data_IF_149330887695
#
_entry.id   IF_149330887695
#
_cell.length_a   1.000
_cell.length_b   1.000
_cell.length_c   1.000
_cell.angle_alpha   90.00
_cell.angle_beta   90.00
_cell.angle_gamma   90.00
#
_symmetry.space_group_name_H-M   'P 1'
#
loop_
_entity.id
_entity.type
_entity.pdbx_description
1 polymer ?
#
# COMPACT_ATOMS: atom_id res chain seq x y z
N UNK A 1 -3.54 -2.39 -54.94
CA UNK A 1 -4.55 -1.06 -54.62
C UNK A 1 -4.02 -0.23 -53.35
N UNK A 2 -2.98 0.70 -53.29
CA UNK A 2 -2.72 1.35 -52.44
C UNK A 2 -3.22 1.48 -50.95
N UNK A 3 -2.23 0.91 -50.00
CA UNK A 3 -1.92 1.18 -48.19
C UNK A 3 -1.41 2.71 -48.10
N UNK A 4 -2.70 3.53 -47.52
CA UNK A 4 -2.05 4.38 -47.30
C UNK A 4 -1.34 5.03 -46.10
N UNK A 5 -0.07 5.05 -46.03
CA UNK A 5 1.06 5.33 -44.65
C UNK A 5 0.27 6.66 -43.86
N UNK A 6 0.23 6.74 -43.02
CA UNK A 6 -0.19 7.87 -42.35
C UNK A 6 0.82 8.54 -41.09
N UNK A 7 1.85 9.29 -42.12
CA UNK A 7 3.04 9.80 -41.27
C UNK A 7 2.75 10.40 -40.36
N UNK A 8 2.76 10.39 -39.28
CA UNK A 8 2.86 11.87 -38.07
C UNK A 8 4.23 12.15 -37.71
N UNK A 9 4.30 13.55 -38.19
CA UNK A 9 5.40 14.36 -38.71
C UNK A 9 5.59 15.18 -36.94
N UNK A 10 7.02 14.46 -36.91
CA UNK A 10 7.57 15.57 -35.51
C UNK A 10 7.96 16.41 -35.77
N UNK A 11 7.42 17.36 -35.31
CA UNK A 11 7.63 18.81 -35.61
C UNK A 11 8.59 19.16 -34.35
N UNK A 12 9.88 19.21 -34.98
CA UNK A 12 11.23 20.27 -34.10
C UNK A 12 10.68 21.54 -33.72
N UNK A 13 10.70 21.94 -32.58
CA UNK A 13 11.28 23.19 -31.40
C UNK A 13 12.38 23.46 -30.84
N UNK A 14 13.26 24.03 -31.57
CA UNK A 14 14.43 23.98 -30.79
C UNK A 14 14.42 25.90 -30.73
N UNK A 15 15.00 26.37 -29.76
CA UNK A 15 14.98 27.66 -29.07
C UNK A 15 14.08 28.66 -28.28
N UNK A 16 14.42 28.61 -27.49
CA UNK A 16 14.61 30.33 -27.00
C UNK A 16 14.84 29.92 -25.30
N UNK A 17 15.64 29.46 -24.78
CA UNK A 17 15.97 29.42 -22.95
C UNK A 17 16.58 31.21 -22.94
N UNK A 18 15.43 32.00 -23.07
CA UNK A 18 15.85 33.62 -22.47
C UNK A 18 15.69 33.29 -20.94
N UNK A 19 16.71 33.99 -20.05
CA UNK A 19 16.85 33.97 -18.71
C UNK A 19 15.59 35.25 -18.02
N UNK A 20 14.56 34.24 -17.55
CA UNK A 20 13.88 35.00 -16.78
C UNK A 20 14.46 34.73 -15.24
N UNK A 21 14.88 35.36 -14.76
CA UNK A 21 14.92 35.67 -12.87
C UNK A 21 13.62 35.56 -12.32
N UNK A 22 13.54 34.25 -11.81
CA UNK A 22 13.08 34.06 -10.96
C UNK A 22 12.81 35.17 -9.52
N UNK A 23 11.88 35.84 -9.36
CA UNK A 23 12.17 37.23 -7.98
C UNK A 23 12.11 36.47 -6.81
N UNK A 24 12.91 36.72 -6.01
CA UNK A 24 13.52 36.76 -4.63
C UNK A 24 12.09 36.35 -3.63
N UNK A 25 11.28 35.39 -3.47
CA UNK A 25 10.37 35.28 -2.72
C UNK A 25 10.62 35.98 -1.14
N UNK A 26 10.30 37.41 -0.85
CA UNK A 26 10.90 37.88 0.33
C UNK A 26 9.90 37.40 1.55
N UNK A 27 10.95 36.56 2.57
CA UNK A 27 11.00 35.94 3.77
C UNK A 27 9.92 37.19 4.54
N UNK A 28 8.92 36.73 4.30
CA UNK A 28 7.14 37.16 5.41
C UNK A 28 8.02 36.69 6.78
N UNK A 29 7.84 37.76 7.78
CA UNK A 29 8.20 37.30 8.98
C UNK A 29 7.01 36.45 10.00
N UNK A 30 8.10 35.61 10.58
CA UNK A 30 7.72 34.86 11.57
C UNK A 30 6.28 35.07 11.97
N UNK A 31 5.32 34.57 11.79
CA UNK A 31 4.18 34.79 12.22
C UNK A 31 4.30 33.96 13.63
N UNK A 32 3.64 34.28 14.75
CA UNK A 32 3.49 34.32 16.30
C UNK A 32 3.37 32.31 16.42
N UNK A 33 4.16 32.09 17.41
CA UNK A 33 4.52 30.59 17.77
C UNK A 33 3.32 30.37 18.21
N UNK A 34 2.37 29.64 17.58
CA UNK A 34 1.21 28.72 18.34
C UNK A 34 1.53 28.21 19.97
N UNK A 35 1.00 28.43 20.62
CA UNK A 35 1.19 28.07 21.99
C UNK A 35 0.89 26.40 22.01
N UNK A 36 2.53 25.91 22.64
CA UNK A 36 2.77 24.30 22.57
C UNK A 36 1.91 23.88 23.23
N UNK A 37 0.53 23.25 22.22
CA UNK A 37 -0.84 22.48 22.69
C UNK A 37 0.08 21.62 23.43
N UNK A 38 -0.18 21.09 24.79
CA UNK A 38 -0.50 20.33 25.94
C UNK A 38 -0.40 18.77 25.23
N UNK A 39 -0.16 17.50 25.68
CA UNK A 39 0.02 16.30 25.07
C UNK A 39 -1.45 16.14 25.24
N UNK A 40 -2.13 16.19 26.19
CA UNK A 40 -4.19 16.11 26.27
C UNK A 40 -4.68 17.08 25.03
N UNK A 41 -4.43 18.57 25.43
CA UNK A 41 -4.68 19.01 23.87
C UNK A 41 -4.82 18.86 22.53
N UNK A 42 -3.85 18.08 22.22
CA UNK A 42 -3.30 17.75 21.16
C UNK A 42 -4.22 16.03 20.81
N UNK A 43 -4.13 15.34 21.47
CA UNK A 43 -5.20 14.07 21.72
C UNK A 43 -6.52 14.75 21.52
N UNK A 44 -7.17 15.49 22.00
CA UNK A 44 -8.84 15.88 22.01
C UNK A 44 -8.78 16.85 20.47
N UNK A 45 -7.82 17.92 20.35
CA UNK A 45 -8.17 18.40 18.76
C UNK A 45 -7.77 18.03 17.62
N UNK A 46 -7.96 16.00 17.75
CA UNK A 46 -7.20 15.65 16.71
C UNK A 46 -8.81 15.68 16.11
N UNK A 47 -8.76 15.52 14.25
CA UNK A 47 -9.62 15.16 13.23
C UNK A 47 -8.84 14.58 11.98
N UNK A 48 -9.19 13.28 11.73
CA UNK A 48 -8.34 13.07 10.29
C UNK A 48 -8.91 13.33 8.80
N UNK A 49 -9.65 14.12 8.77
CA UNK A 49 -10.13 15.18 8.27
C UNK A 49 -9.31 16.94 8.05
N UNK A 50 -8.48 17.05 9.27
CA UNK A 50 -7.40 18.37 9.47
C UNK A 50 -6.12 17.94 9.36
N UNK A 51 -5.74 16.90 8.77
CA UNK A 51 -4.48 16.74 8.70
C UNK A 51 -3.14 17.58 8.39
N UNK A 52 -1.82 18.00 9.34
CA UNK A 52 -1.11 18.71 8.78
C UNK A 52 0.10 18.37 8.44
N UNK A 53 1.23 18.80 8.11
CA UNK A 53 2.41 18.32 7.65
C UNK A 53 3.30 17.87 8.18
N UNK A 54 3.05 18.26 9.76
CA UNK A 54 3.80 17.63 10.95
C UNK A 54 3.19 16.25 10.99
N UNK A 55 1.92 16.03 11.02
CA UNK A 55 1.27 14.83 10.78
C UNK A 55 2.07 13.81 10.06
N UNK A 56 1.34 14.22 8.54
CA UNK A 56 1.73 13.51 7.73
C UNK A 56 3.25 12.80 7.37
N UNK A 57 4.38 13.71 8.17
CA UNK A 57 5.42 13.55 8.04
C UNK A 57 6.03 12.46 9.52
N UNK A 58 5.11 12.76 10.51
CA UNK A 58 5.47 11.47 11.60
C UNK A 58 4.17 11.65 12.52
N UNK A 59 3.44 10.79 12.11
CA UNK A 59 2.26 10.66 12.92
C UNK A 59 1.96 10.47 14.78
N UNK A 60 3.26 9.59 14.70
CA UNK A 60 3.36 8.83 16.31
C UNK A 60 3.62 9.51 17.18
N UNK A 61 3.64 11.46 17.17
CA UNK A 61 3.64 11.41 18.69
C UNK A 61 2.04 11.82 18.64
N UNK A 62 0.93 12.37 17.41
CA UNK A 62 -0.21 12.17 17.60
C UNK A 62 -0.83 10.93 18.37
N UNK A 63 -0.02 9.55 17.71
CA UNK A 63 -1.33 8.51 18.20
C UNK A 63 -0.37 8.28 19.40
N UNK A 64 -0.10 8.66 20.16
CA UNK A 64 1.16 8.28 21.54
C UNK A 64 -0.03 9.43 22.09
N UNK A 65 -0.30 10.41 21.98
CA UNK A 65 -1.44 11.40 23.02
C UNK A 65 -2.51 10.64 22.59
N UNK A 66 -3.27 9.94 21.68
CA UNK A 66 -4.62 9.64 21.37
C UNK A 66 -4.38 8.69 22.60
N UNK A 67 -3.54 7.47 22.26
CA UNK A 67 -3.70 6.32 22.77
C UNK A 67 -3.39 6.66 24.64
N UNK A 68 -2.61 7.60 24.58
CA UNK A 68 -2.62 7.88 26.48
C UNK A 68 -3.81 8.55 26.95
N UNK A 69 -4.87 9.55 26.41
CA UNK A 69 -5.80 10.18 26.62
C UNK A 69 -6.87 10.18 26.20
N UNK A 70 -7.31 9.88 25.27
CA UNK A 70 -8.32 9.39 24.68
C UNK A 70 -8.07 8.43 23.28
N UNK A 71 -8.14 7.20 23.78
CA UNK A 71 -7.79 5.87 22.84
C UNK A 71 -8.81 5.34 22.15
N UNK A 72 -10.27 5.82 22.17
CA UNK A 72 -11.23 5.66 21.41
C UNK A 72 -11.75 7.25 20.97
N UNK A 73 -11.06 7.58 20.28
CA UNK A 73 -11.42 8.96 19.74
C UNK A 73 -12.53 9.54 19.28
N UNK A 74 -13.64 10.12 19.51
CA UNK A 74 -15.08 10.79 19.33
C UNK A 74 -14.12 11.78 18.11
N UNK A 75 -14.57 11.57 16.73
CA UNK A 75 -14.21 12.80 15.76
C UNK A 75 -15.81 13.92 15.88
N UNK A 76 -15.53 15.08 15.00
CA UNK A 76 -16.98 15.66 14.79
C UNK A 76 -17.98 15.35 14.32
N UNK A 77 -17.41 14.53 13.16
CA UNK A 77 -18.76 13.54 12.08
C UNK A 77 -19.11 12.61 13.09
N UNK A 78 -19.06 12.15 13.87
CA UNK A 78 -19.26 11.03 15.18
C UNK A 78 -18.55 9.77 14.53
N UNK A 79 -17.65 9.63 13.73
CA UNK A 79 -16.81 8.69 13.70
C UNK A 79 -16.25 8.77 14.80
N UNK A 80 -15.81 7.15 14.68
CA UNK A 80 -14.52 7.36 15.98
C UNK A 80 -12.73 6.55 15.13
N UNK A 81 -12.03 7.12 16.05
CA UNK A 81 -10.66 6.29 16.14
C UNK A 81 -10.01 5.95 16.92
N UNK A 82 -9.08 4.47 16.77
CA UNK A 82 -9.18 3.55 17.81
C UNK A 82 -7.43 3.48 17.43
N UNK A 83 -7.11 3.62 18.23
CA UNK A 83 -5.47 3.61 18.89
C UNK A 83 -4.67 2.46 19.87
N UNK A 84 -5.41 1.42 20.67
CA UNK A 84 -5.12 1.14 21.11
C UNK A 84 -4.65 -0.51 20.49
N UNK A 85 -3.76 -1.40 20.62
CA UNK A 85 -4.20 -2.76 19.76
C UNK A 85 -5.16 -3.81 20.05
N UNK A 86 -5.60 -3.48 21.23
CA UNK A 86 -7.01 -4.41 21.67
C UNK A 86 -8.28 -4.17 21.09
N UNK A 87 -8.59 -2.98 21.22
CA UNK A 87 -9.62 -2.40 20.43
C UNK A 87 -9.59 -2.56 19.01
N UNK A 88 -8.50 -2.30 18.08
CA UNK A 88 -7.95 -2.68 16.98
C UNK A 88 -7.99 -4.04 15.75
N UNK A 89 -7.92 -4.93 17.32
CA UNK A 89 -7.67 -6.30 16.59
C UNK A 89 -9.20 -6.81 16.78
N UNK A 90 -9.73 -6.78 18.58
CA UNK A 90 -11.27 -6.88 18.49
C UNK A 90 -11.83 -6.80 17.17
N UNK A 91 -12.03 -5.21 16.51
CA UNK A 91 -12.45 -4.80 15.74
C UNK A 91 -12.70 -5.86 13.99
N UNK A 92 -10.92 -6.41 13.85
CA UNK A 92 -10.83 -6.99 13.27
C UNK A 92 -11.06 -8.57 12.96
N UNK A 93 -11.16 -9.22 14.08
CA UNK A 93 -11.89 -10.07 14.35
C UNK A 93 -13.00 -10.68 14.59
N UNK A 94 -13.68 -9.54 14.66
CA UNK A 94 -15.45 -9.89 14.67
C UNK A 94 -16.16 -9.17 12.89
N UNK A 95 -15.84 -9.61 11.76
CA UNK A 95 -16.61 -9.28 10.46
C UNK A 95 -17.66 -9.61 10.92
N UNK A 96 -18.56 -9.88 11.60
CA UNK A 96 -19.87 -10.20 11.88
C UNK A 96 -20.64 -8.72 12.33
N UNK A 97 -20.00 -8.20 13.22
CA UNK A 97 -20.14 -6.58 14.00
C UNK A 97 -19.64 -5.53 12.77
N UNK A 98 -18.55 -5.76 12.78
CA UNK A 98 -17.80 -4.56 11.99
C UNK A 98 -17.26 -4.97 10.61
N UNK A 99 -18.36 -4.28 9.75
CA UNK A 99 -18.25 -4.73 8.13
C UNK A 99 -17.15 -3.83 7.44
N UNK A 100 -17.13 -4.51 6.32
CA UNK A 100 -15.96 -4.26 5.43
C UNK A 100 -16.40 -3.70 3.83
N UNK A 101 -17.98 -3.79 3.92
CA UNK A 101 -18.58 -2.97 2.83
C UNK A 101 -18.36 -1.85 2.90
N UNK A 102 -17.85 -1.36 1.48
CA UNK A 102 -17.80 0.71 1.69
C UNK A 102 -18.99 1.16 0.46
N UNK A 103 -20.01 0.46 0.14
CA UNK A 103 -20.99 0.61 -0.64
C UNK A 103 -21.57 2.35 -0.21
N UNK A 104 -21.76 2.23 1.07
CA UNK A 104 -22.25 3.71 2.09
C UNK A 104 -21.73 4.57 1.93
N UNK A 105 -20.39 4.22 2.62
CA UNK A 105 -19.42 4.92 3.32
C UNK A 105 -18.84 5.86 2.03
N UNK A 106 -18.53 5.50 0.63
CA UNK A 106 -17.82 5.87 -0.16
C UNK A 106 -18.61 6.69 -1.21
N UNK A 107 -19.81 6.46 -1.36
CA UNK A 107 -21.17 6.78 -2.63
C UNK A 107 -20.62 8.41 -2.46
N UNK A 108 -21.21 9.36 -1.02
CA UNK A 108 -20.88 10.63 -0.83
C UNK A 108 -19.49 11.47 -1.39
N UNK A 109 -18.20 10.58 -1.29
CA UNK A 109 -17.08 11.36 -1.79
C UNK A 109 -16.97 11.01 -3.12
N UNK A 110 -17.18 9.36 -3.56
CA UNK A 110 -16.28 9.41 -5.13
C UNK A 110 -17.75 9.34 -6.11
N UNK A 111 -19.37 9.60 -5.75
CA UNK A 111 -20.07 9.67 -6.57
C UNK A 111 -20.38 8.38 -7.40
N UNK A 112 -20.78 8.14 -8.29
CA UNK A 112 -20.85 7.57 -9.46
C UNK A 112 -19.79 7.61 -11.26
N UNK A 113 -18.56 7.22 -9.95
CA UNK A 113 -17.51 7.07 -10.79
C UNK A 113 -17.17 5.39 -11.40
N UNK A 114 -15.96 5.72 -11.82
CA UNK A 114 -15.33 4.24 -12.10
C UNK A 114 -14.57 3.56 -10.53
N UNK A 115 -13.95 4.49 -10.48
CA UNK A 115 -13.66 4.74 -9.11
C UNK A 115 -14.07 3.88 -7.57
N UNK A 116 -15.66 4.86 -7.56
CA UNK A 116 -16.35 3.89 -6.92
C UNK A 116 -16.75 2.60 -7.06
N UNK A 117 -16.92 2.69 -8.60
CA UNK A 117 -17.51 0.76 -8.85
C UNK A 117 -16.00 0.17 -8.35
N UNK A 118 -14.45 0.34 -9.19
CA UNK A 118 -13.50 -0.36 -8.57
C UNK A 118 -14.14 -0.59 -7.09
N UNK A 119 -13.78 0.20 -6.58
CA UNK A 119 -13.47 0.21 -5.02
C UNK A 119 -14.58 -0.80 -4.06
N UNK A 120 -16.02 -0.67 -4.71
CA UNK A 120 -17.24 -1.30 -4.43
C UNK A 120 -17.35 -3.00 -4.88
N UNK A 121 -16.61 -2.89 -5.84
CA UNK A 121 -16.59 -4.46 -6.59
C UNK A 121 -15.40 -5.06 -5.85
N UNK A 122 -14.15 -4.54 -5.46
CA UNK A 122 -12.97 -5.03 -4.88
C UNK A 122 -13.34 -5.75 -3.79
N UNK A 123 -12.51 -7.49 -3.54
CA UNK A 123 -12.26 -8.04 -2.81
C UNK A 123 -12.39 -7.34 -1.23
N UNK A 124 -12.08 -6.38 -0.81
CA UNK A 124 -11.48 -6.03 0.51
C UNK A 124 -12.01 -5.03 1.14
N UNK A 125 -12.98 -4.43 -0.01
CA UNK A 125 -14.44 -3.44 0.60
C UNK A 125 -15.58 -4.34 0.42
N UNK A 126 -15.98 -5.82 0.47
CA UNK A 126 -16.71 -6.89 0.65
C UNK A 126 -17.34 -7.34 1.79
N UNK A 127 -18.25 -7.84 2.24
CA UNK A 127 -18.57 -9.08 3.35
C UNK A 127 -18.88 -9.96 2.27
N UNK A 128 -18.81 -11.12 3.33
CA UNK A 128 -19.33 -12.69 2.94
C UNK A 128 -20.62 -12.33 2.31
N UNK A 129 -21.17 -12.71 1.33
CA UNK A 129 -20.42 -14.48 0.70
C UNK A 129 -19.45 -13.77 -0.32
N UNK A 130 -19.72 -12.58 -0.71
CA UNK A 130 -18.98 -12.10 -2.13
C UNK A 130 -17.41 -11.99 -1.66
N UNK A 131 -17.60 -11.60 -0.46
CA UNK A 131 -15.84 -11.70 -0.01
C UNK A 131 -14.95 -13.08 0.07
N UNK A 132 -16.02 -14.19 0.48
CA UNK A 132 -15.43 -15.65 0.92
C UNK A 132 -15.32 -16.23 -0.60
N UNK A 133 -16.31 -15.71 -1.84
CA UNK A 133 -16.41 -16.49 -3.04
C UNK A 133 -14.84 -15.86 -3.90
N UNK A 134 -14.60 -14.82 -3.68
CA UNK A 134 -13.71 -14.01 -4.19
C UNK A 134 -12.05 -14.40 -4.15
N UNK A 135 -12.22 -14.44 -2.86
CA UNK A 135 -11.44 -14.96 -1.74
C UNK A 135 -10.72 -16.09 -1.94
N UNK A 136 -11.36 -17.64 -2.40
CA UNK A 136 -10.94 -18.46 -2.74
C UNK A 136 -10.42 -18.69 -3.95
N UNK A 137 -11.56 -18.03 -4.79
CA UNK A 137 -10.58 -18.13 -6.18
C UNK A 137 -9.19 -17.38 -6.31
N UNK A 138 -8.96 -16.07 -5.82
CA UNK A 138 -7.32 -15.50 -5.60
C UNK A 138 -6.43 -16.30 -4.74
N UNK A 139 -6.54 -17.54 -4.04
CA UNK A 139 -6.27 -18.14 -3.10
C UNK A 139 -4.89 -18.63 -3.86
N UNK A 140 -5.17 -19.59 -4.40
CA UNK A 140 -4.58 -20.53 -5.24
C UNK A 140 -3.14 -19.53 -6.05
N UNK A 141 -3.27 -18.76 -5.81
CA UNK A 141 -1.87 -17.56 -6.21
C UNK A 141 -1.14 -17.37 -5.07
N UNK A 142 -1.38 -17.60 -4.03
CA UNK A 142 -0.60 -17.48 -2.71
C UNK A 142 -0.25 -18.53 -1.96
N UNK A 143 -0.31 -19.41 -2.54
CA UNK A 143 0.22 -20.92 -1.97
C UNK A 143 1.41 -20.99 -1.69
N UNK A 144 2.16 -21.61 -0.62
CA UNK A 144 3.52 -21.76 -0.58
C UNK A 144 4.05 -22.38 -2.11
N UNK A 145 3.54 -23.26 -2.36
CA UNK A 145 4.05 -23.58 -3.69
C UNK A 145 4.36 -22.68 -5.13
N UNK A 146 3.23 -21.79 -4.58
CA UNK A 146 3.15 -20.55 -5.87
C UNK A 146 4.68 -19.56 -5.39
N UNK A 147 4.44 -19.29 -4.34
CA UNK A 147 5.29 -18.78 -3.79
C UNK A 147 6.62 -19.13 -3.78
N UNK A 148 7.12 -20.05 -3.75
CA UNK A 148 8.31 -21.24 -3.95
C UNK A 148 8.66 -21.09 -5.44
N UNK A 149 7.59 -20.86 -6.49
CA UNK A 149 8.15 -21.32 -7.98
C UNK A 149 8.51 -19.49 -8.15
N UNK A 150 7.83 -18.33 -7.58
CA UNK A 150 8.46 -17.43 -7.92
C UNK A 150 9.63 -16.59 -7.22
N UNK A 151 10.51 -17.26 -6.12
CA UNK A 151 11.80 -17.15 -5.28
C UNK A 151 12.52 -16.98 -6.34
N UNK A 152 13.09 -17.93 -7.13
CA UNK A 152 14.01 -17.65 -7.93
C UNK A 152 13.96 -16.60 -8.95
N UNK A 153 12.61 -15.97 -9.30
CA UNK A 153 12.53 -14.94 -10.17
C UNK A 153 12.89 -13.22 -9.24
N UNK A 154 11.73 -13.41 -8.38
CA UNK A 154 12.72 -12.16 -7.45
C UNK A 154 14.08 -12.08 -6.81
N UNK A 155 14.83 -13.35 -6.90
CA UNK A 155 15.76 -13.57 -6.49
C UNK A 155 17.08 -12.34 -7.94
N UNK A 156 16.99 -13.48 -8.95
CA UNK A 156 17.13 -12.75 -10.24
C UNK A 156 17.24 -11.36 -10.12
N UNK A 157 15.68 -11.35 -10.03
CA UNK A 157 15.50 -9.50 -10.50
C UNK A 157 16.33 -8.61 -9.33
N UNK A 158 16.01 -8.59 -8.30
CA UNK A 158 16.95 -8.09 -7.40
C UNK A 158 18.53 -8.10 -7.43
N UNK A 159 19.33 -9.47 -7.57
CA UNK A 159 20.73 -8.83 -8.47
C UNK A 159 20.38 -8.43 -9.41
N UNK A 160 20.02 -8.44 -10.63
CA UNK A 160 19.90 -7.46 -11.63
C UNK A 160 20.30 -6.41 -11.03
N UNK A 161 18.72 -5.80 -10.52
CA UNK A 161 18.59 -4.14 -9.57
C UNK A 161 19.92 -3.93 -8.75
N UNK A 162 20.58 -4.82 -8.20
CA UNK A 162 21.90 -4.60 -7.17
C UNK A 162 23.27 -4.25 -7.92
N UNK A 163 22.90 -4.75 -9.51
CA UNK A 163 24.02 -4.97 -10.51
C UNK A 163 24.50 -3.53 -11.07
N UNK A 164 23.06 -3.34 -11.33
CA UNK A 164 23.11 -1.77 -11.67
C UNK A 164 23.14 -0.84 -11.09
N UNK A 165 23.18 -0.44 -9.43
CA UNK A 165 23.58 0.27 -8.70
C UNK A 165 24.73 -0.23 -8.22
N UNK A 166 25.72 -0.94 -7.91
CA UNK A 166 27.41 -1.19 -7.68
C UNK A 166 27.75 -0.18 -9.03
N UNK A 167 27.45 0.00 -9.74
CA UNK A 167 27.95 0.11 -11.18
C UNK A 167 27.93 2.00 -11.10
N UNK A 168 26.61 1.95 -10.98
CA UNK A 168 26.26 3.73 -10.35
C UNK A 168 27.04 4.41 -9.39
N UNK A 169 27.03 3.48 -8.00
CA UNK A 169 27.05 4.13 -6.60
C UNK A 169 26.48 5.20 -5.93
N UNK A 170 25.08 5.45 -6.98
CA UNK A 170 24.41 6.31 -6.47
C UNK A 170 22.83 5.54 -7.00
N UNK A 171 22.12 5.45 -6.00
CA UNK A 171 20.63 5.57 -6.79
C UNK A 171 19.79 5.97 -5.79
N UNK A 172 18.33 6.53 -6.60
CA UNK A 172 17.36 6.51 -5.61
C UNK A 172 16.38 5.45 -5.51
N UNK A 173 16.64 4.56 -4.20
CA UNK A 173 16.36 3.86 -3.65
C UNK A 173 14.82 3.10 -3.90
N UNK A 174 13.31 4.23 -3.97
CA UNK A 174 11.95 4.31 -4.45
C UNK A 174 12.23 3.75 -6.01
N UNK A 175 12.52 4.82 -7.02
CA UNK A 175 12.27 4.64 -8.28
C UNK A 175 13.20 3.26 -8.92
N UNK A 176 14.36 3.53 -8.56
CA UNK A 176 15.64 2.49 -9.01
C UNK A 176 15.54 0.75 -8.96
N UNK A 177 14.81 0.87 -7.35
CA UNK A 177 14.81 -0.32 -7.05
C UNK A 177 13.90 -0.68 -6.11
N UNK A 178 13.28 -0.22 -5.07
CA UNK A 178 11.92 -0.48 -4.14
C UNK A 178 10.77 -0.92 -4.89
N UNK A 179 10.34 0.18 -5.89
CA UNK A 179 9.20 0.12 -6.85
C UNK A 179 9.27 -1.01 -7.90
N UNK A 180 10.70 -1.35 -8.39
CA UNK A 180 10.75 -1.94 -9.62
C UNK A 180 10.48 -3.27 -9.43
N UNK A 181 10.49 -4.32 -7.89
CA UNK A 181 10.42 -5.24 -7.54
C UNK A 181 8.93 -5.95 -7.31
N UNK A 182 7.92 -5.02 -7.00
CA UNK A 182 6.69 -5.81 -6.76
C UNK A 182 6.23 -4.94 -8.24
N UNK A 183 5.97 -3.96 -8.63
CA UNK A 183 5.70 -3.95 -10.46
C UNK A 183 6.46 -5.15 -11.23
N UNK A 184 7.61 -4.95 -11.65
CA UNK A 184 7.71 -6.64 -12.33
C UNK A 184 7.00 -7.65 -11.69
N UNK A 185 6.74 -8.03 -10.27
CA UNK A 185 6.48 -9.01 -9.80
C UNK A 185 4.89 -9.66 -10.38
N UNK A 186 4.27 -8.46 -9.80
CA UNK A 186 2.62 -8.19 -10.45
C UNK A 186 2.69 -8.03 -11.58
N UNK A 187 2.93 -7.49 -12.31
CA UNK A 187 3.15 -7.78 -13.94
C UNK A 187 3.13 -8.92 -14.71
N UNK A 188 4.20 -9.67 -14.19
CA UNK A 188 4.34 -11.26 -14.13
C UNK A 188 3.04 -12.06 -14.14
N UNK A 189 2.83 -11.84 -12.67
CA UNK A 189 1.07 -12.95 -12.22
C UNK A 189 0.61 -12.41 -12.88
N UNK A 190 0.17 -10.81 -13.75
CA UNK A 190 -0.89 -10.42 -14.54
C UNK A 190 -0.94 -10.79 -15.92
N UNK A 191 0.27 -11.90 -16.31
CA UNK A 191 0.27 -11.45 -17.62
C UNK A 191 0.68 -9.93 -18.71
N UNK A 192 1.28 -9.30 -17.92
CA UNK A 192 1.42 -8.47 -18.38
C UNK A 192 2.67 -7.89 -19.17
N UNK A 193 3.13 -7.79 -20.65
CA UNK A 193 4.53 -7.85 -21.17
C UNK A 193 5.03 -6.62 -20.69
N UNK A 194 6.18 -6.83 -20.79
CA UNK A 194 7.13 -5.84 -19.99
C UNK A 194 7.43 -4.17 -20.74
N UNK A 195 7.55 -4.28 -22.38
CA UNK A 195 7.10 -3.32 -22.71
C UNK A 195 5.44 -2.64 -22.16
N UNK A 196 4.69 -3.28 -21.77
CA UNK A 196 3.68 -2.14 -21.99
C UNK A 196 3.36 -1.79 -20.30
N UNK A 197 4.78 -2.40 -19.05
CA UNK A 197 4.68 -1.94 -17.75
C UNK A 197 4.65 -0.59 -17.05
N UNK A 198 5.32 0.11 -18.04
CA UNK A 198 5.40 1.58 -17.61
C UNK A 198 3.92 2.59 -16.77
N UNK A 199 2.95 2.58 -17.47
CA UNK A 199 2.01 3.07 -16.96
C UNK A 199 1.41 2.55 -15.43
N UNK A 200 1.31 1.11 -15.20
CA UNK A 200 1.02 0.46 -13.92
C UNK A 200 1.08 1.48 -12.71
N UNK A 201 2.60 1.57 -12.56
CA UNK A 201 3.06 2.35 -11.35
C UNK A 201 2.00 3.72 -11.16
N UNK A 202 1.91 4.41 -11.78
CA UNK A 202 1.43 5.38 -11.81
C UNK A 202 -0.48 5.32 -11.82
N UNK A 203 -1.03 4.72 -12.58
CA UNK A 203 -2.55 3.69 -12.14
C UNK A 203 -2.49 3.83 -10.80
N UNK A 204 -1.75 2.67 -10.38
CA UNK A 204 -1.75 2.27 -8.51
C UNK A 204 -2.16 3.43 -7.66
N UNK A 205 -0.51 4.49 -7.87
CA UNK A 205 -0.55 5.53 -7.12
C UNK A 205 -1.63 6.25 -7.33
N UNK A 206 -2.51 6.80 -8.26
CA UNK A 206 -3.45 7.56 -8.78
C UNK A 206 -4.65 6.91 -8.11
N UNK A 207 -5.50 5.52 -8.10
CA UNK A 207 -6.50 4.86 -7.53
C UNK A 207 -6.11 4.52 -5.76
N UNK A 208 -4.91 4.37 -5.32
CA UNK A 208 -4.64 4.42 -4.01
C UNK A 208 -4.76 5.59 -3.43
N UNK A 209 -4.00 6.50 -3.66
CA UNK A 209 -4.08 7.96 -3.52
C UNK A 209 -5.87 8.83 -3.35
N UNK A 210 -6.74 7.87 -3.89
CA UNK A 210 -8.24 8.69 -3.72
C UNK A 210 -8.71 7.41 -2.77
N UNK A 211 -7.99 6.60 -1.66
CA UNK A 211 -8.23 6.57 -0.58
C UNK A 211 -7.79 7.04 1.09
N UNK A 212 -7.16 8.17 0.90
CA UNK A 212 -7.08 9.13 1.93
C UNK A 212 -8.47 9.41 2.37
N UNK A 213 -8.13 9.87 3.87
CA UNK A 213 -9.07 10.18 4.58
C UNK A 213 -9.59 11.88 3.61
N UNK A 214 -9.30 12.34 3.02
CA UNK A 214 -9.29 13.73 2.26
C UNK A 214 -9.10 13.52 0.72
N UNK A 215 -10.06 13.79 0.01
CA UNK A 215 -10.02 13.45 -1.20
C UNK A 215 -10.41 14.86 -1.74
N UNK A 216 -9.35 15.21 -3.01
CA UNK A 216 -9.33 16.09 -3.84
C UNK A 216 -10.07 16.41 -5.09
N UNK A 217 -11.09 16.86 -5.36
CA UNK A 217 -11.71 17.14 -7.11
C UNK A 217 -10.60 16.20 -8.00
N UNK A 218 -9.38 16.80 -7.52
CA UNK A 218 -8.18 16.61 -8.61
C UNK A 218 -7.85 15.03 -8.67
N UNK A 219 -7.86 14.58 -7.07
CA UNK A 219 -7.28 13.12 -6.72
C UNK A 219 -8.37 11.95 -7.57
N UNK A 220 -9.95 12.92 -7.41
CA UNK A 220 -10.70 11.97 -7.24
C UNK A 220 -10.88 11.75 -8.72
N UNK A 221 -10.81 12.71 -10.10
CA UNK A 221 -10.66 12.83 -11.35
C UNK A 221 -9.23 11.60 -11.65
N UNK A 222 -8.19 12.02 -11.07
CA UNK A 222 -6.90 11.12 -11.74
C UNK A 222 -7.02 9.66 -10.90
N UNK A 223 -7.98 8.84 -10.28
CA UNK A 223 -8.36 8.34 -9.68
C UNK A 223 -9.00 7.42 -10.81
N UNK A 224 -10.45 8.27 -11.08
CA UNK A 224 -11.08 8.03 -11.90
C UNK A 224 -10.56 7.03 -13.33
N UNK A 225 -10.35 8.26 -13.83
CA UNK A 225 -9.10 8.09 -15.37
C UNK A 225 -8.54 6.75 -14.86
N UNK A 226 -7.65 7.05 -14.13
CA UNK A 226 -6.69 5.76 -14.23
C UNK A 226 -7.26 4.40 -13.62
N UNK A 227 -8.67 4.78 -13.26
CA UNK A 227 -9.31 3.12 -13.06
C UNK A 227 -10.03 2.60 -14.91
N UNK A 228 -10.23 3.55 -15.23
CA UNK A 228 -10.91 3.57 -16.75
C UNK A 228 -9.83 3.00 -17.90
N UNK A 229 -8.72 3.72 -17.55
CA UNK A 229 -7.47 3.67 -18.35
C UNK A 229 -7.15 2.02 -18.68
N UNK A 230 -7.15 1.64 -17.05
CA UNK A 230 -6.63 0.33 -16.64
C UNK A 230 -7.58 -0.71 -17.23
N UNK A 231 -9.07 -0.48 -17.10
CA UNK A 231 -10.10 -1.54 -17.54
C UNK A 231 -9.83 -1.49 -18.56
N UNK A 232 -9.60 -0.52 -19.68
CA UNK A 232 -9.41 -0.79 -21.01
C UNK A 232 -8.33 -1.47 -21.72
N UNK A 233 -7.11 -1.55 -20.64
CA UNK A 233 -5.69 -1.83 -21.52
C UNK A 233 -6.47 -4.07 -20.47
N UNK A 234 -6.76 -4.10 -19.40
CA UNK A 234 -6.93 -5.18 -18.66
C UNK A 234 -7.92 -5.91 -20.01
N UNK A 235 -9.24 -5.76 -20.68
CA UNK A 235 -9.88 -5.61 -21.49
C UNK A 235 -9.05 -6.25 -22.78
N UNK A 236 -8.48 -5.42 -23.17
CA UNK A 236 -7.25 -6.04 -24.41
C UNK A 236 -6.48 -7.27 -23.99
N UNK A 237 -6.11 -7.01 -22.87
CA UNK A 237 -4.97 -8.32 -21.98
C UNK A 237 -5.92 -9.80 -21.85
N UNK A 238 -6.99 -9.65 -21.35
CA UNK A 238 -7.44 -10.64 -21.27
C UNK A 238 -8.77 -11.52 -22.87
N UNK A 239 -8.55 -10.38 -23.72
CA UNK A 239 -9.15 -10.47 -25.01
C UNK A 239 -7.54 -11.23 -25.94
N UNK A 240 -6.54 -11.01 -25.87
CA UNK A 240 -5.50 -11.66 -26.15
C UNK A 240 -4.66 -12.94 -25.27
N UNK A 241 -5.05 -13.30 -24.24
CA UNK A 241 -4.60 -14.48 -23.31
C UNK A 241 -5.92 -15.65 -23.70
N UNK A 242 -6.88 -14.82 -23.67
CA UNK A 242 -8.23 -15.88 -23.90
C UNK A 242 -7.83 -16.79 -25.53
N UNK A 243 -7.53 -15.63 -26.30
CA UNK A 243 -6.43 -16.59 -27.58
C UNK A 243 -5.71 -17.94 -27.51
N UNK A 244 -4.82 -17.47 -26.39
CA UNK A 244 -3.50 -18.36 -26.57
C UNK A 244 -3.68 -19.26 -25.68
N UNK A 245 -3.05 -20.56 -26.48
CA UNK A 245 -3.06 -22.30 -25.60
C UNK A 245 -2.21 -22.29 -24.49
N UNK A 246 -1.09 -21.38 -24.43
CA UNK A 246 0.10 -21.33 -23.48
C UNK A 246 -0.48 -20.64 -22.21
N UNK A 247 -0.42 -21.48 -21.29
CA UNK A 247 -0.34 -19.95 -19.94
C UNK A 247 0.95 -20.88 -19.23
N UNK A 248 1.18 -19.63 -18.84
CA UNK A 248 2.34 -20.02 -17.64
C UNK A 248 1.71 -20.32 -16.14
N UNK A 249 2.31 -21.58 -15.65
CA UNK A 249 1.42 -22.09 -13.89
C UNK A 249 1.63 -20.85 -13.62
N UNK A 250 2.35 -19.62 -13.46
CA UNK A 250 2.96 -18.38 -12.38
C UNK A 250 1.28 -17.56 -12.46
N UNK A 251 0.59 -17.49 -14.26
CA UNK A 251 -0.20 -16.19 -14.24
C UNK A 251 -1.19 -16.46 -13.65
N UNK A 252 -1.71 -15.31 -12.84
CA UNK A 252 -3.09 -15.60 -11.92
C UNK A 252 -3.88 -14.96 -13.01
N UNK A 253 -3.75 -14.25 -13.73
CA UNK A 253 -5.02 -13.79 -14.80
C UNK A 253 -5.46 -14.89 -15.61
N UNK A 254 -4.91 -16.08 -15.73
CA UNK A 254 -5.02 -16.73 -17.09
C UNK A 254 -6.31 -18.12 -16.28
N UNK A 255 -5.59 -18.54 -14.93
CA UNK A 255 -6.81 -19.01 -14.11
C UNK A 255 -7.53 -18.28 -13.56
N UNK A 256 -7.82 -17.39 -13.47
CA UNK A 256 -9.22 -16.31 -13.38
C UNK A 256 -9.81 -16.10 -14.28
N UNK A 257 -9.63 -16.14 -15.62
CA UNK A 257 -9.73 -16.39 -17.15
C UNK A 257 -10.90 -18.00 -17.02
N UNK A 258 -10.12 -18.86 -16.79
CA UNK A 258 -10.87 -19.89 -16.79
C UNK A 258 -11.50 -20.44 -16.06
N UNK A 259 -11.45 -20.01 -14.60
CA UNK A 259 -12.50 -20.14 -13.44
C UNK A 259 -13.55 -19.19 -14.02
N UNK A 260 -13.49 -18.18 -14.82
CA UNK A 260 -14.65 -17.34 -15.15
C UNK A 260 -15.48 -18.09 -16.41
N UNK A 261 -14.81 -18.88 -17.08
CA UNK A 261 -15.73 -19.87 -18.17
C UNK A 261 -16.09 -20.66 -17.74
N UNK A 262 -15.95 -21.71 -16.45
CA UNK A 262 -16.26 -22.36 -15.96
C UNK A 262 -17.60 -23.15 -15.34
N UNK A 263 -18.67 -22.15 -15.81
CA UNK A 263 -20.01 -21.66 -15.07
C UNK A 263 -21.30 -22.32 -16.24
N UNK A 264 -21.27 -24.15 -16.51
CA UNK A 264 -21.67 -24.46 -17.70
C UNK A 264 -23.37 -23.91 -17.55
N UNK A 265 -23.68 -23.85 -16.35
CA UNK A 265 -25.82 -23.61 -16.63
C UNK A 265 -26.36 -22.75 -15.95
N UNK A 266 -25.67 -21.51 -16.10
CA UNK A 266 -26.90 -20.38 -15.82
C UNK A 266 -27.39 -20.19 -14.28
N UNK A 267 -26.70 -20.91 -13.19
CA UNK A 267 -26.49 -20.84 -11.58
C UNK A 267 -26.13 -19.64 -11.27
N UNK A 268 -25.61 -19.60 -10.08
CA UNK A 268 -25.07 -18.70 -9.62
C UNK A 268 -23.75 -19.03 -9.47
N UNK A 269 -22.68 -18.87 -10.44
CA UNK A 269 -21.15 -19.03 -10.84
C UNK A 269 -20.58 -18.94 -9.66
N UNK A 270 -19.95 -19.87 -9.39
CA UNK A 270 -18.50 -20.07 -8.61
C UNK A 270 -17.53 -19.08 -8.86
N UNK A 271 -17.74 -18.65 -10.13
CA UNK A 271 -16.79 -17.80 -10.79
C UNK A 271 -16.89 -16.57 -10.80
N UNK A 272 -16.18 -15.73 -11.13
CA UNK A 272 -16.03 -13.50 -11.47
C UNK A 272 -17.09 -13.89 -12.61
N UNK A 273 -18.03 -12.57 -12.53
CA UNK A 273 -18.12 -11.89 -13.30
C UNK A 273 -16.85 -11.09 -14.38
N UNK A 274 -17.24 -10.35 -15.68
CA UNK A 274 -16.17 -9.82 -16.34
C UNK A 274 -16.08 -8.19 -15.43
N UNK A 275 -16.92 -7.92 -14.68
CA UNK A 275 -16.62 -6.47 -14.02
C UNK A 275 -16.08 -6.91 -12.47
N UNK A 276 -16.32 -8.00 -12.20
CA UNK A 276 -15.30 -8.98 -10.65
C UNK A 276 -14.12 -9.10 -11.36
N UNK A 277 -13.75 -9.32 -12.22
CA UNK A 277 -12.38 -10.21 -12.97
C UNK A 277 -11.63 -8.76 -13.59
N UNK A 278 -11.94 -7.87 -13.69
CA UNK A 278 -11.36 -6.66 -13.89
C UNK A 278 -11.00 -5.97 -13.00
N UNK A 279 -11.73 -5.82 -11.60
CA UNK A 279 -11.65 -4.75 -10.62
C UNK A 279 -11.04 -5.36 -9.41
N UNK A 280 -10.65 -6.86 -9.21
CA UNK A 280 -9.60 -7.78 -9.15
C UNK A 280 -8.53 -7.48 -9.16
N UNK A 281 -8.32 -7.62 -10.42
CA UNK A 281 -7.17 -7.58 -11.36
C UNK A 281 -6.62 -6.04 -11.22
N UNK A 282 -6.73 -5.12 -11.08
CA UNK A 282 -6.95 -3.82 -10.73
C UNK A 282 -6.39 -3.91 -9.27
N UNK A 283 -7.04 -4.39 -8.27
CA UNK A 283 -6.83 -4.80 -7.21
C UNK A 283 -5.74 -5.19 -6.43
N UNK A 284 -5.18 -6.04 -7.50
CA UNK A 284 -3.86 -7.18 -7.03
C UNK A 284 -2.76 -6.09 -7.09
N UNK A 285 -2.92 -5.36 -8.28
CA UNK A 285 -2.17 -4.69 -8.59
C UNK A 285 -1.73 -3.20 -7.46
N UNK A 286 -2.86 -2.91 -7.33
CA UNK A 286 -2.54 -1.68 -6.10
C UNK A 286 -2.46 -2.19 -4.78
N UNK A 287 -3.20 -3.12 -4.29
CA UNK A 287 -2.61 -4.00 -2.99
C UNK A 287 -0.95 -4.23 -3.15
N UNK A 288 -0.45 -5.30 -4.09
CA UNK A 288 0.94 -5.38 -4.14
C UNK A 288 1.77 -4.36 -4.33
N UNK A 289 1.83 -3.80 -5.05
CA UNK A 289 2.86 -2.61 -5.25
C UNK A 289 3.26 -1.62 -4.52
N UNK A 290 2.66 -0.98 -4.21
CA UNK A 290 2.40 0.33 -3.14
C UNK A 290 3.31 0.03 -1.96
N UNK A 291 2.17 -1.01 -1.31
CA UNK A 291 2.68 -1.69 -0.08
C UNK A 291 3.97 -2.25 0.35
N UNK A 292 4.23 -2.88 -0.80
CA UNK A 292 5.68 -3.78 -0.69
C UNK A 292 6.77 -2.41 -1.17
N UNK A 293 6.69 -1.36 -2.10
CA UNK A 293 7.88 -0.67 -2.11
C UNK A 293 8.00 -0.15 -0.89
N UNK A 294 6.60 0.54 0.00
CA UNK A 294 6.84 1.11 1.09
C UNK A 294 7.68 0.38 2.10
N UNK A 295 7.70 -0.53 2.12
CA UNK A 295 7.82 -1.92 3.21
C UNK A 295 9.13 -1.66 2.50
N UNK A 296 9.97 -2.04 1.56
CA UNK A 296 10.98 -1.82 1.40
C UNK A 296 12.04 -0.64 1.85
N UNK A 297 11.48 0.04 1.43
CA UNK A 297 12.22 1.70 1.51
C UNK A 297 12.13 1.85 2.91
N UNK A 298 10.98 2.03 3.66
CA UNK A 298 10.71 2.09 5.02
C UNK A 298 11.96 1.20 6.00
N UNK A 299 11.87 -0.14 5.65
CA UNK A 299 12.87 -1.04 6.03
C UNK A 299 14.34 -0.72 6.20
N UNK A 300 14.63 0.12 5.10
CA UNK A 300 16.16 0.52 4.53
C UNK A 300 16.40 1.91 5.56
N UNK A 301 15.29 2.64 4.97
CA UNK A 301 15.35 4.17 5.93
C UNK A 301 15.75 3.71 7.57
N UNK A 302 14.79 2.38 8.35
CA UNK A 302 14.60 2.05 9.76
C UNK A 302 15.94 1.85 9.92
N UNK A 303 16.80 1.21 9.29
CA UNK A 303 18.13 0.48 8.91
C UNK A 303 19.39 1.68 9.17
N UNK A 304 19.25 2.32 8.62
CA UNK A 304 20.29 3.64 8.57
C UNK A 304 19.94 4.19 9.39
N UNK A 305 18.54 4.93 10.34
CA UNK A 305 19.06 5.55 11.57
C UNK A 305 19.11 4.50 12.68
N UNK A 306 18.94 3.43 12.61
CA UNK A 306 19.58 2.18 13.47
C UNK A 306 20.74 1.31 12.76
N UNK A 307 21.81 1.90 12.98
CA UNK A 307 23.05 1.36 12.26
C UNK A 307 23.74 -0.06 13.42
N UNK A 308 23.11 -0.59 14.95
CA UNK A 308 23.51 -1.38 14.94
C UNK A 308 22.74 -2.55 14.53
N UNK A 309 21.77 -1.76 14.53
CA UNK A 309 20.49 -3.00 13.91
C UNK A 309 20.63 -3.41 12.50
N UNK A 310 21.25 -2.54 11.53
CA UNK A 310 21.75 -2.47 10.30
C UNK A 310 23.18 -3.81 10.49
N UNK A 311 24.31 -3.26 11.40
CA UNK A 311 25.35 -4.29 11.54
C UNK A 311 25.41 -5.49 12.12
N UNK A 312 23.89 -5.71 12.77
CA UNK A 312 23.50 -7.10 13.67
C UNK A 312 23.11 -7.92 12.38
N UNK A 313 22.20 -7.53 11.37
CA UNK A 313 21.51 -8.50 10.03
C UNK A 313 22.86 -8.38 9.46
N UNK A 314 24.01 -7.57 8.84
CA UNK A 314 24.70 -8.10 8.27
C UNK A 314 25.50 -9.33 8.87
N UNK A 315 25.95 -9.42 10.17
CA UNK A 315 26.85 -10.12 10.92
C UNK A 315 25.58 -11.85 10.76
N UNK A 316 24.51 -11.48 10.80
CA UNK A 316 23.35 -12.39 10.93
C UNK A 316 22.50 -12.38 10.10
N UNK A 317 22.62 -12.85 8.94
CA UNK A 317 21.97 -12.92 8.03
C UNK A 317 20.14 -13.23 7.74
N UNK A 318 20.23 -14.28 8.54
CA UNK A 318 19.32 -15.04 9.26
C UNK A 318 18.21 -14.22 10.04
N UNK A 319 18.30 -13.12 10.43
CA UNK A 319 17.85 -12.63 11.15
C UNK A 319 16.72 -11.72 10.53
N UNK A 320 16.83 -11.85 9.01
CA UNK A 320 16.25 -10.77 7.91
C UNK A 320 14.82 -10.90 8.10
N UNK A 321 14.33 -12.33 8.54
CA UNK A 321 12.59 -12.87 8.56
C UNK A 321 12.26 -12.34 9.87
N UNK A 322 13.12 -11.47 10.85
CA UNK A 322 12.28 -10.78 12.15
C UNK A 322 12.31 -9.58 12.45
N UNK A 323 13.57 -9.65 10.96
CA UNK A 323 13.73 -7.78 10.96
C UNK A 323 12.39 -7.01 10.18
N UNK A 324 12.18 -8.11 8.56
CA UNK A 324 11.10 -7.49 8.51
C UNK A 324 9.79 -7.24 8.99
N UNK A 325 9.55 -7.97 9.95
CA UNK A 325 8.20 -8.10 11.04
C UNK A 325 8.65 -7.14 11.72
N UNK A 326 9.92 -6.85 12.08
CA UNK A 326 9.82 -5.32 12.71
C UNK A 326 9.39 -4.28 12.11
N UNK A 327 10.07 -4.22 10.86
CA UNK A 327 10.08 -3.04 10.06
C UNK A 327 7.99 -2.46 9.81
N UNK A 328 7.79 -4.07 9.39
CA UNK A 328 6.18 -3.76 9.62
C UNK A 328 5.70 -3.38 10.78
N UNK A 329 5.99 -3.74 11.52
CA UNK A 329 5.44 -3.28 13.40
C UNK A 329 5.82 -1.59 13.00
N UNK A 330 6.46 -1.39 13.27
CA UNK A 330 7.28 -0.38 13.24
C UNK A 330 6.79 0.88 12.37
N UNK A 331 7.26 0.80 10.89
CA UNK A 331 6.82 1.64 10.33
C UNK A 331 5.93 0.63 9.13
N UNK A 332 4.58 0.72 9.61
CA UNK A 332 3.72 0.22 8.41
C UNK A 332 3.32 0.77 7.61
N UNK A 333 3.35 0.23 6.40
CA UNK A 333 2.97 0.63 4.76
C UNK A 333 1.35 1.10 4.95
N UNK A 334 0.74 0.49 5.54
CA UNK A 334 -0.27 1.02 5.61
C UNK A 334 -0.71 1.42 7.27
N UNK A 335 -1.08 2.71 7.25
CA UNK A 335 -1.11 2.89 8.84
C UNK A 335 -2.50 2.85 9.10
N UNK A 336 -3.95 2.88 8.50
CA UNK A 336 -5.06 3.44 8.45
C UNK A 336 -6.28 2.00 7.78
N UNK A 337 -6.74 1.24 8.82
CA UNK A 337 -7.65 0.25 8.06
C UNK A 337 -9.28 1.21 8.88
N UNK A 338 -10.15 0.43 8.32
CA UNK A 338 -11.49 1.38 8.58
C UNK A 338 -12.44 0.28 8.25
N UNK A 339 -13.72 -0.01 9.48
CA UNK A 339 -15.08 -0.34 9.74
C UNK A 339 -16.38 -0.12 9.90
N UNK A 340 -17.50 -0.36 9.69
CA UNK A 340 -18.64 0.73 9.88
C UNK A 340 -19.34 -0.92 11.21
N UNK A 341 -20.14 -0.24 12.13
CA UNK A 341 -20.80 -1.59 12.67
C UNK A 341 -21.70 -1.66 11.98
N UNK A 342 -22.57 -3.18 11.76
CA UNK A 342 -23.16 -3.81 10.82
C UNK A 342 -24.44 -3.88 11.77
N UNK A 343 -24.38 -3.80 13.44
CA UNK A 343 -25.71 -3.48 14.33
C UNK A 343 -25.14 -2.87 15.45
N UNK A 344 -26.36 -2.49 16.26
CA UNK A 344 -25.70 -1.91 17.02
C UNK A 344 -24.71 -2.98 18.32
N UNK A 345 -23.61 -2.18 19.21
CA UNK A 345 -22.99 -2.96 19.06
C UNK A 345 -21.90 -1.70 20.59
N UNK A 346 -20.51 -2.27 21.02
CA UNK A 346 -19.84 -1.69 22.24
C UNK A 346 -18.12 -1.90 21.76
N UNK A 347 -17.66 -0.96 22.13
CA UNK A 347 -16.07 -0.92 21.76
C UNK A 347 -15.95 -0.27 23.37
N UNK A 348 -14.32 -0.90 24.21
CA UNK A 348 -14.30 -0.42 25.08
C UNK A 348 -15.21 0.44 26.54
N UNK A 349 -16.27 -0.10 26.27
CA UNK A 349 -17.45 0.73 27.42
C UNK A 349 -18.35 1.60 26.87
N UNK A 350 -18.30 2.15 25.19
CA UNK A 350 -18.73 3.14 24.54
C UNK A 350 -19.90 2.34 23.24
N UNK A 351 -21.21 2.63 23.87
CA UNK A 351 -21.53 2.16 22.53
C UNK A 351 -21.56 2.82 21.57
N UNK A 352 -22.17 2.11 20.51
CA UNK A 352 -21.90 2.41 18.84
C UNK A 352 -22.74 1.80 18.43
N UNK A 353 -23.86 2.46 17.88
CA UNK A 353 -25.12 2.57 17.28
C UNK A 353 -24.21 1.64 15.61
N UNK A 354 -25.55 0.97 15.19
CA UNK A 354 -25.52 0.52 13.84
C UNK A 354 -25.33 1.57 12.88
N UNK A 355 -23.85 1.24 11.84
CA UNK A 355 -23.76 2.54 11.34
C UNK A 355 -22.89 3.40 11.23
N UNK A 356 -21.85 3.21 12.97
CA UNK A 356 -21.03 3.80 13.42
C UNK A 356 -19.98 3.26 12.58
N UNK A 357 -18.91 4.54 11.76
CA UNK A 357 -18.13 4.35 11.27
C UNK A 357 -16.76 4.03 12.13
N UNK A 358 -15.67 3.74 12.36
CA UNK A 358 -14.30 3.62 12.73
C UNK A 358 -12.88 3.12 12.03
N UNK A 359 -12.21 4.34 12.41
CA UNK A 359 -11.08 4.37 11.63
C UNK A 359 -10.15 3.18 12.81
N UNK A 360 -9.27 2.33 12.07
CA UNK A 360 -8.45 1.52 12.59
C UNK A 360 -6.61 2.42 12.79
N UNK A 361 -6.39 2.75 13.53
CA UNK A 361 -5.03 3.67 13.53
C UNK A 361 -3.90 2.21 13.84
N UNK A 362 -3.40 1.65 12.42
CA UNK A 362 -2.73 0.36 12.66
C UNK A 362 -1.35 0.45 13.02
N UNK A 363 -1.18 1.60 12.61
CA UNK A 363 0.23 2.48 13.23
C UNK A 363 0.48 2.84 14.60
N UNK A 364 -1.01 2.76 15.34
CA UNK A 364 -0.67 3.56 16.14
C UNK A 364 -0.66 2.30 17.45
N UNK A 365 -1.35 0.93 16.58
CA UNK A 365 -1.79 -0.11 17.71
C UNK A 365 0.11 -1.14 17.30
N UNK A 366 0.07 -1.01 16.72
CA UNK A 366 1.73 -1.16 16.47
C UNK A 366 3.02 -0.60 17.64
N UNK A 367 2.67 0.47 17.79
CA UNK A 367 3.26 0.95 19.01
C UNK A 367 2.86 1.05 20.34
N UNK A 368 1.71 0.38 20.82
CA UNK A 368 1.35 0.50 21.59
C UNK A 368 1.89 -0.76 22.76
N UNK A 369 2.76 0.41 23.95
CA UNK A 369 3.13 -0.16 24.91
C UNK A 369 2.70 -1.37 25.82
N UNK A 370 1.10 -1.47 25.84
CA UNK A 370 0.47 -2.58 26.08
C UNK A 370 0.75 -3.96 25.65
N UNK A 371 1.06 -3.99 24.53
CA UNK A 371 1.05 -5.49 23.00
C UNK A 371 3.10 -5.41 22.99
N UNK A 372 3.73 -4.14 23.00
CA UNK A 372 5.09 -4.32 22.80
C UNK A 372 5.61 -3.61 23.64
N UNK A 373 6.49 -4.29 24.61
CA UNK A 373 7.60 -3.36 25.50
C UNK A 373 8.67 -2.56 24.51
N UNK A 374 8.77 -1.60 24.86
CA UNK A 374 9.89 -0.75 24.22
C UNK A 374 9.29 -0.38 22.92
N UNK A 375 8.09 0.25 23.09
CA UNK A 375 7.42 0.17 21.03
C UNK A 375 7.98 1.02 20.27
N UNK A 376 8.68 1.99 20.87
CA UNK A 376 9.36 3.11 19.58
C UNK A 376 10.52 2.66 19.18
N UNK A 377 11.69 1.20 19.77
CA UNK A 377 12.61 1.11 19.68
C UNK A 377 12.57 -0.11 18.48
N UNK A 378 13.91 0.13 17.83
CA UNK A 378 13.74 -0.87 16.70
C UNK A 378 14.95 -2.28 17.40
N UNK A 379 14.03 -3.43 17.25
CA UNK A 379 14.24 -4.30 17.56
C UNK A 379 14.32 -5.71 16.72
N UNK A 380 15.59 -5.57 15.84
CA UNK A 380 14.99 -7.29 14.88
C UNK A 380 15.04 -7.99 15.12
N UNK A 381 15.22 -8.81 16.57
CA UNK A 381 14.96 -9.85 17.17
C UNK A 381 13.84 -10.06 18.03
N UNK A 382 12.99 -9.24 18.32
CA UNK A 382 12.25 -9.09 18.69
C UNK A 382 11.10 -10.50 18.10
N UNK A 383 10.28 -11.21 19.21
CA UNK A 383 9.47 -11.87 19.09
C UNK A 383 8.92 -12.59 20.55
N UNK A 384 7.75 -12.46 20.74
CA UNK A 384 6.54 -12.68 19.74
C UNK A 384 6.24 -11.30 18.92
N UNK A 385 6.24 -11.11 17.76
CA UNK A 385 5.86 -10.05 16.97
C UNK A 385 4.14 -10.20 16.16
N UNK A 386 3.44 -10.00 16.89
CA UNK A 386 2.21 -9.82 16.84
C UNK A 386 1.40 -8.40 16.30
N UNK A 387 1.99 -7.91 15.21
CA UNK A 387 1.53 -6.77 14.63
C UNK A 387 0.83 -7.05 13.79
N UNK A 388 -0.35 -5.71 13.56
CA UNK A 388 -1.68 -5.52 12.36
C UNK A 388 -1.30 -5.17 11.52
N UNK A 389 0.10 -4.77 10.72
CA UNK A 389 0.21 -4.33 9.33
C UNK A 389 -0.43 -4.94 7.83
N UNK A 390 -0.94 -6.47 8.55
CA UNK A 390 -1.39 -7.57 7.51
C UNK A 390 -2.86 -7.69 8.14
N UNK A 391 -3.63 -6.53 9.23
CA UNK A 391 -4.64 -7.18 9.46
C UNK A 391 -5.00 -8.27 10.11
N UNK A 392 -6.50 -8.55 10.17
CA UNK A 392 -6.78 -9.72 11.00
C UNK A 392 -7.67 -10.17 10.37
N UNK A 393 -8.44 -11.34 10.76
CA UNK A 393 -9.53 -12.17 10.07
C UNK A 393 -9.85 -12.70 9.20
N UNK A 394 -10.81 -12.22 8.59
CA UNK A 394 -11.79 -13.12 6.73
C UNK A 394 -10.52 -12.19 5.92
N UNK A 395 -10.44 -10.76 6.85
CA UNK A 395 -10.06 -9.66 5.51
C UNK A 395 -8.23 -9.50 5.76
N UNK A 396 -7.57 -10.32 6.35
CA UNK A 396 -5.91 -10.57 6.81
C UNK A 396 -5.71 -10.65 5.28
N UNK A 397 -4.28 -9.90 5.43
CA UNK A 397 -3.81 -9.67 3.95
C UNK A 397 -3.33 -11.32 3.23
N UNK A 398 -3.91 -11.04 1.82
CA UNK A 398 -4.06 -12.50 1.29
C UNK A 398 -2.11 -12.63 0.86
N UNK A 399 -1.91 -11.33 0.24
CA UNK A 399 -0.79 -11.38 0.08
C UNK A 399 0.44 -11.54 0.95
N UNK A 400 0.37 -11.35 1.92
CA UNK A 400 1.33 -11.15 3.41
C UNK A 400 2.75 -11.96 3.40
N UNK A 401 2.70 -13.34 2.74
CA UNK A 401 3.53 -14.54 2.36
C UNK A 401 4.63 -13.66 1.46
N UNK A 402 3.87 -13.41 0.04
CA UNK A 402 5.01 -12.54 -0.82
C UNK A 402 5.30 -11.20 -0.91
N UNK A 403 4.87 -10.57 -0.05
CA UNK A 403 5.23 -9.04 0.93
C UNK A 403 6.35 -9.79 1.43
N UNK A 404 6.35 -10.50 2.65
CA UNK A 404 7.95 -10.66 2.80
C UNK A 404 8.54 -11.39 2.48
N UNK A 405 8.78 -12.30 1.60
CA UNK A 405 9.46 -12.82 0.81
C UNK A 405 10.36 -11.54 -0.37
N UNK A 406 9.59 -10.89 -0.57
CA UNK A 406 9.89 -9.48 -1.97
C UNK A 406 10.76 -8.81 -0.52
N UNK A 407 10.62 -8.17 0.41
CA UNK A 407 11.36 -7.45 1.44
C UNK A 407 12.30 -8.29 1.86
N UNK A 408 12.65 -9.52 2.34
CA UNK A 408 13.32 -9.95 2.94
C UNK A 408 14.37 -10.31 1.93
N UNK A 409 14.32 -10.65 0.49
CA UNK A 409 14.75 -10.76 -0.54
C UNK A 409 15.81 -9.27 -0.96
N UNK A 410 14.91 -8.72 -0.91
CA UNK A 410 15.53 -7.24 -1.42
C UNK A 410 16.59 -6.17 -0.08
N UNK A 411 15.57 -6.40 1.02
CA UNK A 411 16.45 -5.49 2.30
C UNK A 411 17.80 -6.52 2.33
N UNK A 412 17.54 -7.75 2.47
CA UNK A 412 18.45 -8.56 2.88
C UNK A 412 20.50 -8.76 1.88
N UNK A 413 19.46 -8.85 0.75
CA UNK A 413 20.77 -8.60 -0.34
C UNK A 413 21.34 -7.38 -0.28
N UNK A 414 20.64 -6.09 -0.52
CA UNK A 414 20.98 -4.91 -0.06
C UNK A 414 22.07 -4.69 0.91
N UNK A 415 21.69 -5.28 1.86
CA UNK A 415 22.50 -5.02 3.00
C UNK A 415 23.91 -5.93 2.93
N UNK A 416 23.78 -6.81 2.24
CA UNK A 416 24.82 -7.86 2.29
C UNK A 416 25.70 -7.13 1.34
N UNK A 417 25.49 -7.05 0.04
CA UNK A 417 25.65 -6.71 -1.03
C UNK A 417 26.55 -5.50 -0.73
N UNK A 418 26.33 -4.16 -0.38
CA UNK A 418 27.11 -3.00 0.20
C UNK A 418 27.58 -2.63 1.50
N UNK A 419 29.01 -2.65 1.74
CA UNK A 419 29.19 -2.43 3.19
C UNK A 419 28.97 -0.72 3.57
N UNK A 420 28.91 0.29 2.65
CA UNK A 420 28.14 1.92 2.72
C UNK A 420 26.61 1.82 1.93
N UNK A 421 25.92 2.18 3.04
CA UNK A 421 24.48 2.38 2.46
C UNK A 421 24.25 3.41 3.34
N UNK A 422 23.97 4.87 2.64
CA UNK A 422 23.89 6.00 2.94
C UNK A 422 22.94 6.78 2.68
N UNK A 423 22.35 8.18 3.29
CA UNK A 423 21.63 8.58 2.41
C UNK A 423 22.21 9.56 1.43
N UNK A 424 21.97 9.81 0.81
CA UNK A 424 22.65 11.10 -0.40
C UNK A 424 22.27 12.17 -0.43
N UNK A 425 21.20 12.84 0.10
CA UNK A 425 20.56 13.81 0.22
C UNK A 425 18.86 13.75 0.82
N UNK A 426 18.48 15.17 0.70
CA UNK A 426 16.98 15.20 0.86
C UNK A 426 16.31 14.25 0.28
N UNK A 427 14.91 13.30 0.88
CA UNK A 427 14.36 12.74 1.09
C UNK A 427 12.80 13.18 0.78
N UNK A 428 12.10 12.63 -0.21
CA UNK A 428 10.31 13.02 -0.54
C UNK A 428 9.37 11.69 -0.36
N UNK A 429 8.60 12.70 1.53
CA UNK A 429 7.45 11.47 1.61
C UNK A 429 6.43 11.35 1.05
N UNK A 430 5.69 10.44 1.09
CA UNK A 430 4.55 10.35 0.14
C UNK A 430 3.28 11.16 0.49
N UNK A 431 3.32 11.81 2.03
CA UNK A 431 2.60 13.03 2.31
C UNK A 431 1.17 12.39 2.15
N UNK A 432 0.59 10.99 2.93
CA UNK A 432 0.06 10.29 3.25
C UNK A 432 -0.87 9.99 4.24
N UNK A 433 -1.33 9.77 5.05
CA UNK A 433 -2.24 9.82 6.36
C UNK A 433 -2.34 8.00 6.29
N UNK A 434 -2.76 7.08 5.26
CA UNK A 434 -3.21 5.76 4.86
C UNK A 434 -2.20 5.22 4.73
N UNK A 435 -0.84 5.46 3.65
CA UNK A 435 0.21 4.69 2.93
C UNK A 435 1.27 5.52 3.08
N UNK A 436 2.17 5.15 4.31
CA UNK A 436 2.96 5.70 4.45
C UNK A 436 4.65 5.23 4.01
N UNK A 437 5.10 5.87 3.26
CA UNK A 437 6.47 5.39 2.89
C UNK A 437 6.85 6.63 2.13
N UNK A 438 8.05 6.67 1.00
CA UNK A 438 8.19 7.79 0.06
C UNK A 438 8.10 7.51 -1.54
N UNK A 439 7.87 8.88 -1.58
CA UNK A 439 8.36 8.82 -3.30
C UNK A 439 9.57 8.63 -4.01
N UNK A 440 10.62 9.47 -2.93
CA UNK A 440 12.12 9.71 -3.76
C UNK A 440 13.03 9.32 -2.41
N UNK A 441 14.27 8.60 -2.69
CA UNK A 441 14.83 7.96 -1.33
C UNK A 441 16.60 8.29 -2.10
N UNK A 442 16.99 9.25 -1.84
CA UNK A 442 18.37 9.15 -2.67
C UNK A 442 19.23 8.41 -1.94
N UNK A 443 20.10 6.89 -2.11
CA UNK A 443 21.13 6.43 -1.70
C UNK A 443 22.83 6.84 -2.14
N UNK A 444 23.87 6.45 -1.01
CA UNK A 444 24.82 6.57 -1.79
C UNK A 444 24.99 4.66 -1.17
N UNK A 445 25.97 4.24 -2.30
CA UNK A 445 26.34 2.40 -1.54
C UNK A 445 27.71 1.86 -2.33
N UNK A 446 28.21 1.31 -1.52
CA UNK A 446 29.80 1.04 -1.98
C UNK A 446 30.26 0.12 -0.96
#
# INVERSE_FOLDING_TARGET
>A
MSIGKLRIRCGALSQNLSSRRVPAMHTQARTAKDPVRSVRETALAFDIKRLDASFLNDPFPVYRALREHDPIHRMQDGSYFLTRYDDCAAVYRDPATWSSDKKVDFRPNLGNTSLYEHHTTSLVFNDPPYHNRVRKLLAPAFTPRALKALQPRIEALVDRLLDRAAVRGEIDLIGDFAAAIPLQLIGDMLGVPDGEREPLRDWSLAILGALEPVLSPEQLQRGTAAVDDFKGYLRDLIERRSREQNVDEGEILSKLIAASQLAPDGGPSEGMTDLELLHNCIFILNAGHETTTNLIGNGIDLLIRNPDAMDDLRKNPDLIESAVEEFLRVESSNQLGNRRAAKDTSLGGISMPQGTYVHIAIGAANRDPAQFPDPDRVDIRRHPNRHLAFGLGIHACAGMSLARMEAQVAIGKLVQRFGRIERAGAFVRGGRARFRGFLQYPLLLG
#
